data_IF_793303891628
#
_entry.id   IF_793303891628
#
_cell.length_a   1.000
_cell.length_b   1.000
_cell.length_c   1.000
_cell.angle_alpha   90.00
_cell.angle_beta   90.00
_cell.angle_gamma   90.00
#
_symmetry.space_group_name_H-M   'P 1'
#
loop_
_entity.id
_entity.type
_entity.pdbx_description
1 polymer ?
#
# COMPACT_ATOMS: atom_id res chain seq x y z
N UNK A 1 55.35 -10.55 44.08
CA UNK A 1 56.32 -11.62 44.04
C UNK A 1 55.94 -12.70 44.76
N UNK A 2 55.39 -13.83 44.47
CA UNK A 2 55.14 -15.27 44.81
C UNK A 2 54.63 -15.99 43.58
N UNK A 3 55.63 -16.71 43.12
CA UNK A 3 54.84 -17.51 42.15
C UNK A 3 54.96 -19.32 42.61
N UNK A 4 54.01 -19.49 42.56
CA UNK A 4 53.67 -21.06 43.23
C UNK A 4 54.53 -22.26 42.23
N UNK A 5 55.69 -22.94 42.63
CA UNK A 5 56.28 -23.87 42.02
C UNK A 5 55.05 -25.33 41.78
N UNK A 6 54.71 -25.91 40.65
CA UNK A 6 53.89 -27.00 40.79
C UNK A 6 54.84 -28.19 40.60
N UNK A 7 54.69 -28.85 41.55
CA UNK A 7 55.80 -30.45 41.77
C UNK A 7 54.96 -31.27 40.38
N UNK A 8 55.42 -32.05 39.65
CA UNK A 8 54.84 -32.89 38.79
C UNK A 8 54.91 -34.12 39.94
N UNK A 9 53.66 -35.42 39.96
CA UNK A 9 53.89 -36.44 40.32
C UNK A 9 53.97 -37.29 39.41
N UNK A 10 54.33 -38.56 39.46
CA UNK A 10 54.87 -39.38 38.44
C UNK A 10 53.74 -40.31 37.79
N UNK A 11 53.62 -40.39 36.37
CA UNK A 11 52.71 -41.33 35.66
C UNK A 11 52.69 -42.30 35.90
N UNK A 12 51.54 -43.50 36.80
CA UNK A 12 52.12 -44.93 36.31
C UNK A 12 51.94 -45.21 34.71
N UNK A 13 52.80 -45.56 34.21
CA UNK A 13 53.02 -46.31 32.99
C UNK A 13 52.06 -48.04 33.33
N UNK A 14 51.02 -47.90 32.71
CA UNK A 14 50.52 -49.34 32.67
C UNK A 14 51.27 -49.31 30.95
N UNK A 15 52.41 -50.32 31.27
CA UNK A 15 52.38 -51.04 30.23
C UNK A 15 51.65 -52.17 29.20
N UNK A 16 50.95 -51.01 28.48
CA UNK A 16 50.42 -52.22 27.41
C UNK A 16 51.62 -52.77 26.66
N UNK A 17 51.86 -54.03 26.77
CA UNK A 17 52.90 -54.47 25.41
C UNK A 17 52.17 -54.87 24.11
N UNK A 18 51.66 -54.32 23.08
CA UNK A 18 51.11 -54.36 21.80
C UNK A 18 51.89 -56.04 21.51
N UNK A 19 51.61 -56.38 20.78
CA UNK A 19 52.62 -57.96 20.23
C UNK A 19 52.43 -56.67 18.85
N UNK A 20 54.42 -56.41 18.48
CA UNK A 20 54.73 -55.80 17.08
C UNK A 20 54.09 -56.54 16.22
N UNK A 21 53.60 -55.57 15.22
CA UNK A 21 52.45 -56.40 13.69
C UNK A 21 53.85 -57.32 13.07
N UNK A 22 53.51 -58.47 13.10
CA UNK A 22 53.97 -59.50 12.26
C UNK A 22 53.51 -59.24 11.01
N UNK A 23 54.15 -58.64 10.43
CA UNK A 23 53.75 -58.03 8.84
C UNK A 23 52.52 -58.97 7.62
N UNK A 24 51.47 -58.38 7.55
CA UNK A 24 50.93 -58.84 6.02
C UNK A 24 50.31 -57.55 5.11
N UNK A 25 50.07 -57.84 4.25
CA UNK A 25 50.15 -56.84 2.74
C UNK A 25 48.71 -56.23 3.27
N UNK A 26 48.72 -55.00 2.65
CA UNK A 26 47.55 -54.33 2.65
C UNK A 26 46.37 -54.49 2.54
N UNK A 27 45.15 -55.20 3.69
CA UNK A 27 44.11 -55.57 2.97
C UNK A 27 43.53 -55.02 2.23
N UNK A 28 43.18 -55.73 1.04
CA UNK A 28 42.68 -55.19 0.14
C UNK A 28 40.99 -54.65 0.56
N UNK A 29 40.84 -53.56 0.90
CA UNK A 29 38.99 -53.13 1.08
C UNK A 29 38.42 -53.68 0.09
N UNK A 30 37.31 -54.75 1.18
CA UNK A 30 36.48 -55.17 0.06
C UNK A 30 35.32 -54.45 -0.57
N UNK A 31 35.08 -55.22 -1.58
CA UNK A 31 34.80 -54.70 -2.49
C UNK A 31 32.72 -54.36 -2.40
N UNK A 32 32.27 -54.68 -1.48
CA UNK A 32 31.18 -54.69 -0.67
C UNK A 32 31.10 -52.91 0.11
N UNK A 33 32.48 -52.53 0.75
CA UNK A 33 32.40 -51.20 0.88
C UNK A 33 33.06 -50.24 -0.16
N UNK A 34 33.57 -50.70 -0.88
CA UNK A 34 33.68 -49.97 -1.95
C UNK A 34 32.14 -49.36 -2.83
N UNK A 35 31.65 -50.46 -2.90
CA UNK A 35 30.27 -50.43 -3.32
C UNK A 35 29.15 -49.46 -2.67
N UNK A 36 29.15 -50.00 -1.64
CA UNK A 36 28.23 -49.18 -1.03
C UNK A 36 28.58 -47.59 -0.54
N UNK A 37 29.65 -47.71 -0.82
CA UNK A 37 30.21 -45.61 -0.99
C UNK A 37 29.58 -45.18 -2.10
N UNK A 38 30.54 -46.07 -3.17
CA UNK A 38 29.62 -45.13 -4.64
C UNK A 38 27.64 -45.50 -4.71
N UNK A 39 27.33 -46.21 -4.06
CA UNK A 39 25.83 -46.17 -4.05
C UNK A 39 25.45 -45.22 -2.88
N UNK A 40 26.29 -45.19 -1.80
CA UNK A 40 26.23 -43.46 -1.26
C UNK A 40 25.89 -42.25 -1.96
N UNK A 41 27.10 -42.40 -2.62
CA UNK A 41 27.89 -40.85 -3.25
C UNK A 41 26.66 -40.32 -4.18
N UNK A 42 26.00 -41.73 -5.41
CA UNK A 42 25.24 -41.18 -6.03
C UNK A 42 24.10 -41.09 -5.27
N UNK A 43 23.12 -41.54 -4.51
CA UNK A 43 22.05 -41.64 -3.91
C UNK A 43 21.99 -40.21 -3.02
N UNK A 44 23.58 -39.67 -2.73
CA UNK A 44 23.40 -37.95 -2.21
C UNK A 44 23.52 -36.94 -3.56
N UNK A 45 24.34 -37.40 -4.71
CA UNK A 45 24.19 -36.03 -5.82
C UNK A 45 22.55 -36.51 -6.29
N UNK A 46 21.56 -37.62 -6.13
CA UNK A 46 20.49 -37.38 -6.88
C UNK A 46 19.63 -36.43 -6.00
N UNK A 47 20.05 -36.65 -4.28
CA UNK A 47 19.30 -35.55 -2.99
C UNK A 47 19.80 -34.25 -3.38
N UNK A 48 20.70 -33.82 -3.68
CA UNK A 48 21.39 -32.72 -4.21
C UNK A 48 20.72 -31.83 -5.56
N UNK A 49 20.47 -32.74 -6.45
CA UNK A 49 19.80 -32.49 -7.89
C UNK A 49 18.25 -32.20 -7.33
N UNK A 50 17.39 -33.07 -6.41
CA UNK A 50 16.04 -32.49 -6.54
C UNK A 50 16.13 -31.58 -5.16
N UNK A 51 16.72 -31.42 -4.35
CA UNK A 51 16.56 -30.14 -3.45
C UNK A 51 17.10 -29.06 -4.34
N UNK A 52 18.38 -28.61 -5.40
CA UNK A 52 18.32 -27.91 -6.11
C UNK A 52 17.29 -27.28 -7.05
N UNK A 53 16.53 -28.65 -7.63
CA UNK A 53 15.38 -28.52 -8.39
C UNK A 53 13.91 -27.56 -7.80
N UNK A 54 14.05 -28.26 -6.58
CA UNK A 54 13.31 -27.58 -5.54
C UNK A 54 13.02 -26.32 -5.27
N UNK A 55 14.60 -26.33 -4.70
CA UNK A 55 14.99 -24.23 -4.93
C UNK A 55 14.64 -23.59 -5.73
N UNK A 56 15.23 -23.69 -7.43
CA UNK A 56 14.72 -23.23 -8.09
C UNK A 56 13.60 -23.18 -8.67
N UNK A 57 12.65 -24.13 -8.43
CA UNK A 57 11.02 -23.97 -8.86
C UNK A 57 10.64 -23.38 -7.51
N UNK A 58 10.87 -22.99 -6.52
CA UNK A 58 10.36 -22.17 -5.03
C UNK A 58 10.82 -20.69 -4.91
N UNK A 59 12.28 -20.48 -5.85
CA UNK A 59 12.03 -19.01 -6.61
C UNK A 59 11.45 -18.63 -7.50
N UNK A 60 10.89 -19.30 -8.33
CA UNK A 60 10.56 -18.81 -9.69
C UNK A 60 9.21 -18.74 -9.52
N UNK A 61 8.85 -19.95 -8.07
CA UNK A 61 7.33 -18.99 -7.97
C UNK A 61 7.24 -18.25 -6.71
N UNK A 62 7.83 -17.86 -5.87
CA UNK A 62 8.29 -16.46 -5.41
C UNK A 62 7.77 -15.59 -6.07
N UNK A 63 8.85 -15.62 -7.25
CA UNK A 63 8.96 -14.25 -8.16
C UNK A 63 7.79 -13.91 -8.93
N UNK A 64 7.68 -14.71 -9.71
CA UNK A 64 5.57 -15.14 -10.18
C UNK A 64 4.74 -14.22 -8.85
N UNK A 65 4.71 -14.56 -7.70
CA UNK A 65 4.20 -13.89 -6.44
C UNK A 65 4.40 -12.49 -6.59
N UNK A 66 5.40 -12.22 -6.32
CA UNK A 66 6.11 -10.98 -6.16
C UNK A 66 5.63 -10.36 -7.19
N UNK A 67 5.76 -10.21 -8.75
CA UNK A 67 5.35 -9.90 -9.80
C UNK A 67 3.78 -9.45 -9.84
N UNK A 68 3.20 -10.38 -9.66
CA UNK A 68 1.19 -10.57 -9.55
C UNK A 68 1.23 -9.21 -8.38
N UNK A 69 1.84 -9.12 -7.27
CA UNK A 69 1.53 -7.84 -6.12
C UNK A 69 1.88 -7.12 -6.66
N UNK A 70 3.36 -6.83 -7.27
CA UNK A 70 3.43 -5.68 -7.56
C UNK A 70 2.54 -4.94 -8.98
N UNK A 71 1.69 -5.83 -9.46
CA UNK A 71 0.86 -5.19 -10.70
C UNK A 71 -0.39 -5.02 -9.91
N UNK A 72 -0.79 -5.36 -9.46
CA UNK A 72 -1.88 -5.59 -8.67
C UNK A 72 -1.97 -4.33 -7.64
N UNK A 73 -0.15 -3.74 -6.95
CA UNK A 73 -0.59 -2.79 -6.55
C UNK A 73 -0.10 -1.47 -7.26
N UNK A 74 0.22 -1.70 -8.16
CA UNK A 74 0.21 -0.49 -9.45
C UNK A 74 -1.13 0.10 -9.87
N UNK A 75 -1.80 -1.21 -10.32
CA UNK A 75 -3.12 -1.01 -10.76
C UNK A 75 -4.19 -0.08 -10.02
N UNK A 76 -3.67 -0.43 -8.12
CA UNK A 76 -4.70 -0.45 -7.19
C UNK A 76 -4.16 1.23 -7.28
N UNK A 77 -3.15 2.02 -7.84
CA UNK A 77 -2.48 3.53 -7.14
C UNK A 77 -3.48 3.91 -8.23
N UNK A 78 -3.31 3.37 -9.64
CA UNK A 78 -3.67 4.15 -10.79
C UNK A 78 -5.07 4.37 -10.40
N UNK A 79 -6.17 3.55 -9.80
CA UNK A 79 -7.54 3.73 -9.49
C UNK A 79 -7.49 4.43 -8.49
N UNK A 80 -7.09 4.70 -7.64
CA UNK A 80 -6.68 6.03 -6.80
C UNK A 80 -6.54 7.09 -7.14
N UNK A 81 -5.95 7.67 -8.15
CA UNK A 81 -5.27 8.78 -8.82
C UNK A 81 -6.30 9.04 -9.85
N UNK A 82 -6.82 7.91 -10.06
CA UNK A 82 -8.19 8.40 -10.89
C UNK A 82 -9.59 8.58 -10.17
N UNK A 83 -9.78 7.97 -9.19
CA UNK A 83 -11.29 8.26 -8.01
C UNK A 83 -10.86 9.80 -7.66
N UNK A 84 -9.14 10.21 -7.15
CA UNK A 84 -8.70 11.37 -6.68
C UNK A 84 -9.23 12.52 -7.61
N UNK A 85 -8.93 12.63 -8.47
CA UNK A 85 -8.85 13.23 -9.88
C UNK A 85 -10.49 13.68 -10.10
N UNK A 86 -10.83 12.82 -10.24
CA UNK A 86 -12.58 12.69 -10.33
C UNK A 86 -12.89 13.44 -9.44
N UNK A 87 -12.72 13.43 -8.22
CA UNK A 87 -13.74 13.59 -6.88
C UNK A 87 -13.18 15.25 -6.70
N UNK A 88 -12.11 15.70 -7.55
CA UNK A 88 -11.55 17.24 -7.38
C UNK A 88 -12.09 17.90 -8.65
N UNK A 89 -12.62 17.33 -9.36
CA UNK A 89 -13.32 17.75 -10.77
C UNK A 89 -15.08 18.00 -10.39
N UNK A 90 -15.24 17.39 -9.37
CA UNK A 90 -16.43 17.17 -9.22
C UNK A 90 -16.81 18.41 -8.00
N UNK A 91 -15.71 18.39 -7.66
CA UNK A 91 -15.59 19.31 -6.03
C UNK A 91 -15.63 21.25 -6.39
N UNK A 92 -14.62 20.95 -7.53
CA UNK A 92 -14.44 22.07 -8.28
C UNK A 92 -15.56 23.22 -9.18
N UNK A 93 -16.64 21.93 -9.87
CA UNK A 93 -17.60 22.37 -10.27
C UNK A 93 -18.90 22.68 -9.65
N UNK A 94 -18.73 22.01 -8.35
CA UNK A 94 -19.76 22.33 -7.31
C UNK A 94 -19.36 23.40 -6.65
N UNK A 95 -17.95 23.84 -6.36
CA UNK A 95 -17.77 25.34 -5.53
C UNK A 95 -18.07 26.37 -6.65
N UNK A 96 -18.02 25.98 -8.05
CA UNK A 96 -18.07 27.11 -8.91
C UNK A 96 -19.59 27.39 -9.21
N UNK A 97 -20.56 26.09 -9.25
CA UNK A 97 -21.66 26.44 -9.39
C UNK A 97 -22.33 26.73 -7.97
N UNK A 98 -21.64 26.72 -6.59
CA UNK A 98 -22.13 27.53 -5.28
C UNK A 98 -22.12 28.76 -5.86
N UNK A 99 -20.72 29.38 -6.21
CA UNK A 99 -20.23 30.55 -6.22
C UNK A 99 -20.93 31.71 -7.39
N UNK A 100 -21.12 30.79 -8.20
CA UNK A 100 -22.65 31.06 -9.34
C UNK A 100 -23.70 31.56 -8.85
N UNK A 101 -24.17 30.41 -8.19
CA UNK A 101 -25.63 30.97 -7.71
C UNK A 101 -25.96 31.82 -6.47
N UNK A 102 -24.73 31.67 -5.62
CA UNK A 102 -24.87 32.34 -4.51
C UNK A 102 -24.67 34.27 -4.56
N UNK A 103 -23.89 34.68 -6.12
CA UNK A 103 -24.08 35.69 -6.66
C UNK A 103 -25.24 36.30 -7.82
N UNK A 104 -25.87 34.95 -8.04
CA UNK A 104 -26.79 35.70 -8.86
C UNK A 104 -28.40 35.82 -7.88
N UNK A 105 -27.91 34.96 -7.11
CA UNK A 105 -29.17 35.05 -5.86
C UNK A 105 -28.82 36.27 -5.34
N UNK A 106 -27.69 37.09 -4.87
CA UNK A 106 -27.12 38.43 -4.62
C UNK A 106 -27.67 39.41 -5.72
N UNK A 107 -27.49 39.19 -6.57
CA UNK A 107 -28.11 40.32 -7.41
C UNK A 107 -29.71 40.53 -7.86
N UNK A 108 -30.34 39.11 -7.39
CA UNK A 108 -31.89 38.80 -7.73
C UNK A 108 -32.49 39.82 -6.34
N UNK A 109 -31.60 39.40 -5.01
CA UNK A 109 -31.74 40.58 -3.89
C UNK A 109 -31.78 41.88 -3.83
N UNK A 110 -30.28 42.24 -4.47
CA UNK A 110 -30.34 43.59 -4.94
C UNK A 110 -31.53 44.16 -5.83
N UNK A 111 -31.77 43.47 -6.89
CA UNK A 111 -32.88 43.90 -7.94
C UNK A 111 -34.03 43.99 -6.88
N UNK A 112 -34.98 43.08 -5.93
CA UNK A 112 -35.97 43.40 -5.10
C UNK A 112 -36.00 44.64 -4.14
N UNK A 113 -34.67 44.62 -3.13
CA UNK A 113 -34.86 46.09 -2.83
C UNK A 113 -34.51 47.40 -3.46
N UNK A 114 -33.81 47.17 -4.72
CA UNK A 114 -34.20 48.27 -5.33
C UNK A 114 -35.60 48.62 -6.43
N UNK A 115 -36.27 47.84 -6.12
CA UNK A 115 -37.84 48.00 -6.13
C UNK A 115 -38.31 48.98 -5.93
N UNK A 116 -39.28 50.30 -6.74
CA UNK A 116 -39.38 51.19 -6.95
C UNK A 116 -40.85 51.83 -6.01
N UNK A 117 -41.20 52.31 -4.80
CA UNK A 117 -42.21 51.92 -4.21
C UNK A 117 -42.25 50.87 -2.87
N UNK A 118 -41.41 50.27 -2.82
CA UNK A 118 -41.13 49.46 -1.83
C UNK A 118 -41.12 49.78 -0.52
N UNK A 119 -41.97 49.39 0.32
CA UNK A 119 -42.16 49.55 1.87
C UNK A 119 -40.75 48.83 2.50
N UNK A 120 -40.37 49.90 4.18
CA UNK A 120 -39.28 49.15 4.83
C UNK A 120 -39.71 47.89 5.39
N UNK A 121 -40.89 47.80 5.54
CA UNK A 121 -42.08 46.53 6.18
C UNK A 121 -41.75 45.50 5.10
N UNK A 122 -42.02 45.38 3.94
CA UNK A 122 -42.07 45.21 2.63
C UNK A 122 -40.45 44.20 2.77
N UNK A 123 -39.55 45.07 2.64
CA UNK A 123 -38.25 44.67 2.04
C UNK A 123 -37.89 43.72 3.74
N UNK A 124 -38.16 44.00 4.86
CA UNK A 124 -38.32 42.85 5.65
C UNK A 124 -38.54 41.54 5.54
N UNK A 125 -39.96 41.71 5.18
CA UNK A 125 -41.04 40.70 5.13
C UNK A 125 -40.07 39.62 3.89
N UNK A 126 -39.74 40.23 3.10
CA UNK A 126 -39.19 39.62 1.94
C UNK A 126 -37.62 39.11 2.25
N UNK A 127 -36.85 39.62 2.99
CA UNK A 127 -35.85 39.17 3.62
C UNK A 127 -35.19 37.74 4.09
N UNK A 128 -36.46 37.33 4.67
CA UNK A 128 -36.00 35.53 5.36
C UNK A 128 -37.16 35.02 4.36
N UNK A 129 -37.91 35.27 3.24
CA UNK A 129 -38.22 34.48 1.97
C UNK A 129 -37.24 33.62 1.13
N UNK A 130 -37.14 32.67 0.49
CA UNK A 130 -36.43 32.28 -0.73
C UNK A 130 -36.37 33.20 -1.53
N UNK A 131 -35.45 33.33 -2.36
CA UNK A 131 -35.26 34.49 -3.61
C UNK A 131 -36.69 34.01 -4.82
N UNK A 132 -36.99 33.48 -4.90
CA UNK A 132 -38.17 32.91 -5.86
C UNK A 132 -39.31 33.28 -5.41
N UNK A 133 -39.60 33.30 -4.04
CA UNK A 133 -41.00 33.21 -3.59
C UNK A 133 -41.11 35.27 -3.16
N UNK A 134 -39.73 35.85 -2.43
CA UNK A 134 -39.49 37.02 -2.32
C UNK A 134 -39.97 37.64 -3.71
N UNK A 135 -39.49 37.53 -4.60
CA UNK A 135 -39.59 37.66 -6.40
C UNK A 135 -41.97 37.86 -6.11
N UNK A 136 -41.90 36.74 -6.44
CA UNK A 136 -43.63 36.75 -6.39
C UNK A 136 -44.20 37.45 -5.49
N UNK A 137 -44.02 37.28 -4.25
CA UNK A 137 -44.32 38.10 -3.17
C UNK A 137 -44.25 39.93 -3.77
N UNK A 138 -43.09 40.28 -4.37
CA UNK A 138 -43.03 41.75 -4.60
C UNK A 138 -43.64 42.07 -5.89
N UNK A 139 -43.79 41.63 -7.06
CA UNK A 139 -44.37 41.61 -8.43
C UNK A 139 -45.76 41.74 -7.89
N UNK A 140 -46.48 40.39 -7.01
CA UNK A 140 -47.86 40.71 -6.59
C UNK A 140 -48.44 41.79 -6.01
N UNK A 141 -47.49 42.51 -4.90
CA UNK A 141 -48.17 43.65 -3.80
C UNK A 141 -47.97 45.10 -5.09
N UNK A 142 -46.67 44.83 -6.02
CA UNK A 142 -46.36 46.27 -6.56
C UNK A 142 -46.64 46.16 -8.06
N UNK A 143 -46.83 44.79 -8.47
CA UNK A 143 -47.06 44.92 -10.00
C UNK A 143 -46.08 45.11 -10.88
N UNK A 144 -44.87 45.02 -10.34
CA UNK A 144 -44.06 45.53 -10.69
C UNK A 144 -43.01 43.66 -11.34
N UNK A 145 -42.39 43.73 -12.52
CA UNK A 145 -41.55 42.79 -13.19
C UNK A 145 -40.23 43.16 -12.70
N UNK A 146 -39.60 42.16 -11.62
CA UNK A 146 -37.90 42.16 -11.45
C UNK A 146 -37.63 41.84 -12.74
N UNK A 147 -36.33 42.31 -12.83
CA UNK A 147 -35.29 42.12 -13.95
C UNK A 147 -34.48 42.33 -13.08
N UNK A 148 -33.33 40.58 -12.81
CA UNK A 148 -32.70 40.54 -12.45
C UNK A 148 -31.13 41.38 -13.62
N UNK A 149 -30.00 42.00 -13.19
CA UNK A 149 -29.34 42.53 -14.36
C UNK A 149 -28.83 40.93 -15.25
N UNK A 150 -28.75 41.34 -16.51
CA UNK A 150 -28.84 40.47 -17.41
C UNK A 150 -26.83 40.07 -17.31
N UNK A 151 -26.48 38.91 -16.93
CA UNK A 151 -25.35 38.69 -16.97
C UNK A 151 -24.81 38.39 -18.23
N UNK A 152 -24.29 39.31 -19.13
CA UNK A 152 -23.82 39.20 -20.28
C UNK A 152 -22.00 38.34 -19.92
N UNK A 153 -22.40 36.79 -20.50
CA UNK A 153 -21.32 36.29 -20.99
C UNK A 153 -20.04 36.84 -21.22
#
# INVERSE_FOLDING_TARGET
MSEPEIKTEPVKETTVTDPAPVGDKPESIPYDRFKAVNDEKKALAEQVTEMKTEQDKTKADQEKIRKAQLEKQGEYKTLLEEANASLETVTSERDTAVLYRTDHEAKRREAINSTKGLTEEDKVAAEDMPIDAAENFITRLYHTEIKPGTDTR
#
